data_IF_893463084846
#
_entry.id   IF_893463084846
#
_cell.length_a   1.000
_cell.length_b   1.000
_cell.length_c   1.000
_cell.angle_alpha   90.00
_cell.angle_beta   90.00
_cell.angle_gamma   90.00
#
_symmetry.space_group_name_H-M   'P 1'
#
loop_
_entity.id
_entity.type
_entity.pdbx_description
1 polymer ?
#
# COMPACT_ATOMS: atom_id res chain seq x y z
N UNK A 1 -0.31 -27.47 -2.17
CA UNK A 1 -0.27 -27.58 -0.32
C UNK A 1 0.69 -26.44 -0.21
N UNK A 2 0.73 -25.31 -0.48
CA UNK A 2 1.41 -24.65 -0.04
C UNK A 2 0.80 -23.19 0.52
N UNK A 3 -0.12 -22.74 0.92
CA UNK A 3 -1.06 -22.11 1.36
C UNK A 3 -0.92 -21.92 3.24
N UNK A 4 -0.25 -22.76 3.57
CA UNK A 4 0.57 -22.46 5.27
C UNK A 4 2.07 -21.97 5.36
N UNK A 5 1.68 -20.71 6.08
CA UNK A 5 2.90 -19.85 6.17
C UNK A 5 3.47 -20.02 7.57
N UNK A 6 5.20 -20.48 6.75
CA UNK A 6 6.33 -20.85 7.83
C UNK A 6 6.39 -19.87 8.78
N UNK A 7 6.26 -19.18 9.14
CA UNK A 7 5.82 -18.08 10.45
C UNK A 7 4.29 -18.31 10.92
N UNK A 8 3.74 -18.56 11.79
CA UNK A 8 2.24 -18.57 12.52
C UNK A 8 2.54 -17.67 13.19
N UNK A 9 1.48 -16.70 13.00
CA UNK A 9 1.22 -15.36 14.06
C UNK A 9 -0.27 -15.74 14.67
N UNK A 10 -0.65 -16.71 14.52
CA UNK A 10 -2.18 -16.98 15.08
C UNK A 10 -2.25 -18.17 16.23
N UNK A 11 -0.24 -18.36 16.75
CA UNK A 11 -0.14 -19.44 17.63
C UNK A 11 -0.52 -19.12 19.35
N UNK A 12 -1.17 -19.76 20.32
CA UNK A 12 -1.45 -19.46 21.34
C UNK A 12 -0.29 -19.81 22.66
N UNK A 13 0.69 -20.01 22.02
CA UNK A 13 1.57 -20.64 22.57
C UNK A 13 3.17 -19.20 22.10
N UNK A 14 3.11 -18.49 21.41
CA UNK A 14 4.04 -17.60 20.66
C UNK A 14 3.38 -16.43 20.19
N UNK A 15 2.96 -15.63 21.22
CA UNK A 15 2.57 -14.34 20.77
C UNK A 15 3.67 -13.24 20.80
N UNK A 16 3.35 -12.45 19.60
CA UNK A 16 4.32 -11.56 19.47
C UNK A 16 3.57 -9.96 19.60
N UNK A 17 4.21 -9.68 20.67
CA UNK A 17 3.54 -8.26 21.21
C UNK A 17 3.97 -6.98 20.04
N UNK A 18 3.14 -6.19 20.30
CA UNK A 18 3.31 -4.75 19.52
C UNK A 18 2.59 -3.68 20.55
N UNK A 19 2.97 -2.60 20.20
CA UNK A 19 2.48 -1.41 21.07
C UNK A 19 0.57 -1.66 20.46
N UNK A 20 -0.05 -1.73 21.45
CA UNK A 20 -1.59 -1.39 21.50
C UNK A 20 -2.33 -0.39 20.47
N UNK A 21 -2.21 -0.46 19.01
CA UNK A 21 -2.82 0.45 18.44
C UNK A 21 -4.50 0.26 18.59
N UNK A 22 -4.80 1.32 19.51
CA UNK A 22 -6.62 1.15 18.73
C UNK A 22 -7.05 1.99 18.05
N UNK A 23 -6.96 0.65 16.94
CA UNK A 23 -7.73 1.43 15.19
C UNK A 23 -8.64 0.77 15.31
N UNK A 24 -9.57 1.97 14.55
CA UNK A 24 -11.08 0.72 14.13
C UNK A 24 -11.10 -0.25 13.31
N UNK A 25 -11.97 -0.91 12.80
CA UNK A 25 -11.74 -1.61 11.71
C UNK A 25 -11.50 -1.60 10.31
N UNK A 26 -11.06 -2.47 9.65
CA UNK A 26 -10.99 -1.91 7.94
C UNK A 26 -12.16 -1.44 7.34
N UNK A 27 -12.76 -0.64 6.68
CA UNK A 27 -13.53 -0.62 5.76
C UNK A 27 -13.23 -0.72 3.93
N UNK A 28 -13.78 -1.60 3.54
CA UNK A 28 -13.41 -2.50 2.52
C UNK A 28 -15.06 -2.28 1.59
N UNK A 29 -14.93 -1.24 0.52
CA UNK A 29 -16.23 -0.84 -0.31
C UNK A 29 -15.82 -1.19 -1.86
N UNK A 30 -16.98 -0.49 -2.73
CA UNK A 30 -17.12 -0.97 -3.83
C UNK A 30 -16.53 -1.64 -4.97
N UNK A 31 -17.13 -2.76 -4.73
CA UNK A 31 -16.62 -4.57 -5.32
C UNK A 31 -15.23 -4.74 -5.27
N UNK A 32 -14.48 -4.34 -4.28
CA UNK A 32 -13.13 -4.72 -4.26
C UNK A 32 -12.87 -6.01 -4.02
N UNK A 33 -11.79 -6.56 -4.17
CA UNK A 33 -10.97 -8.27 -4.48
C UNK A 33 -10.06 -8.75 -3.42
N UNK A 34 -10.19 -9.24 -3.00
CA UNK A 34 -8.81 -9.57 -1.80
C UNK A 34 -8.31 -10.86 -2.08
N UNK A 35 -7.71 -11.44 -2.62
CA UNK A 35 -7.08 -12.74 -2.74
C UNK A 35 -5.60 -13.45 -1.77
N UNK A 36 -5.74 -14.08 -1.08
CA UNK A 36 -4.04 -14.53 -0.58
C UNK A 36 -3.57 -13.30 -0.10
N UNK A 37 -3.82 -12.40 0.41
CA UNK A 37 -3.31 -11.50 0.98
C UNK A 37 -4.15 -10.86 2.93
N UNK A 38 -3.40 -10.19 3.35
CA UNK A 38 -3.78 -9.78 4.71
C UNK A 38 -3.90 -8.02 4.54
N UNK A 39 -5.39 -7.44 5.23
CA UNK A 39 -5.49 -6.48 5.79
C UNK A 39 -5.35 -5.79 7.01
N UNK A 40 -4.39 -5.32 7.58
CA UNK A 40 -4.43 -4.97 9.28
C UNK A 40 -5.70 -3.80 9.76
N UNK A 41 -5.41 -3.92 10.73
CA UNK A 41 -6.80 -2.82 11.04
C UNK A 41 -6.44 -1.15 10.60
N UNK A 42 -7.96 -0.65 10.73
CA UNK A 42 -8.02 0.80 9.92
C UNK A 42 -7.44 1.39 8.99
N UNK A 43 -7.71 0.32 7.97
CA UNK A 43 -7.74 0.27 6.25
C UNK A 43 -8.56 1.18 5.57
N UNK A 44 -8.66 1.62 4.60
CA UNK A 44 -9.86 2.25 3.84
C UNK A 44 -9.49 1.95 2.52
N UNK A 45 -10.60 1.27 1.83
CA UNK A 45 -9.92 0.72 0.53
C UNK A 45 -10.81 0.52 -0.07
N UNK A 46 -11.56 1.16 -0.79
CA UNK A 46 -12.88 1.42 -2.17
C UNK A 46 -12.40 0.70 -3.64
N UNK A 47 -13.25 -0.33 -3.87
CA UNK A 47 -12.72 -0.50 -5.44
C UNK A 47 -11.37 -0.88 -6.05
N UNK A 48 -10.72 -2.03 -4.95
CA UNK A 48 -9.55 -2.30 -5.82
C UNK A 48 -9.10 -3.92 -5.46
N UNK A 49 -8.38 -4.04 -6.23
CA UNK A 49 -7.80 -5.65 -6.18
C UNK A 49 -6.75 -5.61 -5.81
N UNK A 50 -6.71 -6.68 -4.63
CA UNK A 50 -5.75 -6.90 -3.84
C UNK A 50 -5.36 -8.72 -3.34
N UNK A 51 -3.98 -8.69 -4.46
CA UNK A 51 -3.51 -10.30 -4.72
C UNK A 51 -2.41 -10.66 -3.91
N UNK A 52 -1.97 -11.36 -3.68
CA UNK A 52 -0.62 -11.78 -2.81
C UNK A 52 0.32 -10.83 -2.00
N UNK A 53 -0.62 -9.33 -1.16
CA UNK A 53 -0.39 -8.84 -0.66
C UNK A 53 -0.31 -8.63 1.05
N UNK A 54 0.32 -7.82 1.32
CA UNK A 54 0.15 -7.40 2.74
C UNK A 54 -0.17 -6.08 2.62
N UNK A 55 -1.80 -5.64 3.22
CA UNK A 55 -1.83 -3.80 3.70
C UNK A 55 -1.82 -3.65 4.96
N UNK A 56 -0.77 -2.51 5.19
CA UNK A 56 -0.19 -2.54 6.67
C UNK A 56 -1.27 -1.63 6.78
N UNK A 57 -1.12 -1.04 8.22
CA UNK A 57 -2.07 -0.09 9.03
C UNK A 57 -2.49 1.04 8.85
N UNK A 58 -3.99 1.71 8.71
CA UNK A 58 -4.01 3.15 8.40
C UNK A 58 -4.10 3.17 6.84
N UNK A 59 -3.76 1.78 5.66
CA UNK A 59 -3.22 2.28 4.62
C UNK A 59 -4.77 2.78 3.50
N UNK A 60 -4.75 3.18 3.06
CA UNK A 60 -5.80 4.66 2.08
C UNK A 60 -5.48 3.45 0.22
N UNK A 61 -6.65 3.20 -0.19
CA UNK A 61 -6.55 2.58 -1.40
C UNK A 61 -7.51 3.13 -2.31
N UNK A 62 -7.04 3.87 -3.24
CA UNK A 62 -8.35 4.31 -4.24
C UNK A 62 -8.86 3.99 -5.41
N UNK A 63 -9.98 4.03 -6.19
CA UNK A 63 -10.74 3.67 -6.74
C UNK A 63 -10.25 2.65 -7.56
N UNK A 64 -10.45 1.44 -8.29
CA UNK A 64 -9.87 1.02 -9.35
C UNK A 64 -7.96 0.56 -9.43
N UNK A 65 -7.83 0.29 -8.56
CA UNK A 65 -6.67 0.36 -7.64
C UNK A 65 -6.13 -1.30 -7.80
N UNK A 66 -4.77 -2.04 -8.56
CA UNK A 66 -4.72 -3.15 -8.08
C UNK A 66 -3.41 -3.44 -7.67
N UNK A 67 -3.41 -3.98 -6.63
CA UNK A 67 -1.62 -4.10 -5.45
C UNK A 67 -1.63 -5.85 -6.09
N UNK A 68 -1.07 -6.11 -6.34
CA UNK A 68 -0.01 -7.52 -6.49
C UNK A 68 1.27 -8.21 -6.07
N UNK A 69 1.94 -9.41 -5.27
CA UNK A 69 2.80 -9.00 -4.60
C UNK A 69 3.54 -8.33 -3.85
N UNK A 70 2.98 -7.54 -3.34
CA UNK A 70 3.12 -6.10 -2.77
C UNK A 70 3.07 -5.88 -1.22
N UNK A 71 3.54 -4.95 -0.74
CA UNK A 71 3.66 -4.99 0.68
C UNK A 71 3.63 -3.20 1.29
N UNK A 72 2.20 -2.60 1.83
CA UNK A 72 2.06 -1.46 1.78
C UNK A 72 2.38 -1.28 3.62
N UNK A 73 3.37 -0.46 3.94
CA UNK A 73 3.50 -0.39 4.99
C UNK A 73 2.49 0.27 6.03
N UNK A 74 1.24 1.04 4.95
CA UNK A 74 0.36 1.98 5.81
C UNK A 74 1.06 3.21 6.55
N UNK A 75 -0.13 3.78 7.17
CA UNK A 75 0.34 5.53 7.72
C UNK A 75 0.33 5.67 9.14
N UNK A 76 1.17 6.23 9.32
CA UNK A 76 1.65 6.95 10.95
C UNK A 76 0.10 7.62 11.50
N UNK A 77 -0.87 8.36 10.90
CA UNK A 77 -1.80 9.17 10.84
C UNK A 77 -3.17 9.14 9.53
N UNK A 78 -4.09 9.03 10.36
CA UNK A 78 -5.23 10.12 8.97
C UNK A 78 -5.06 10.75 8.54
N UNK A 79 -5.45 11.57 7.54
CA UNK A 79 -5.83 13.00 7.05
C UNK A 79 -7.26 13.17 7.22
N UNK A 80 -7.55 14.15 8.00
CA UNK A 80 -9.24 14.63 8.25
C UNK A 80 -9.63 14.97 6.81
N UNK A 81 -11.24 14.58 6.93
CA UNK A 81 -11.93 15.47 5.38
C UNK A 81 -11.87 16.57 5.28
N UNK A 82 -11.34 17.47 5.86
CA UNK A 82 -11.15 18.76 5.21
C UNK A 82 -9.76 18.82 4.88
N UNK A 83 -8.73 18.53 5.11
CA UNK A 83 -7.58 18.58 4.78
C UNK A 83 -7.52 17.73 3.40
N UNK A 84 -8.26 16.64 3.30
CA UNK A 84 -8.54 15.69 1.79
C UNK A 84 -8.94 16.89 0.93
N UNK A 85 -10.26 17.52 1.46
CA UNK A 85 -11.06 18.16 0.53
C UNK A 85 -10.12 19.52 -0.07
N UNK A 86 -9.53 20.11 0.96
CA UNK A 86 -7.94 20.93 0.69
C UNK A 86 -7.12 20.76 0.13
N UNK A 87 -6.84 19.87 0.00
CA UNK A 87 -5.66 18.84 -0.99
C UNK A 87 -6.10 18.60 -2.49
N UNK A 88 -7.65 18.53 -2.64
CA UNK A 88 -7.69 17.80 -4.03
C UNK A 88 -7.93 19.41 -4.68
N UNK A 89 -8.75 20.54 -4.40
CA UNK A 89 -8.95 21.88 -4.29
C UNK A 89 -7.99 22.66 -5.00
N UNK A 90 -6.70 22.09 -4.71
CA UNK A 90 -5.19 22.46 -4.47
C UNK A 90 -4.24 21.90 -5.73
N UNK A 91 -4.97 20.53 -6.04
CA UNK A 91 -3.81 19.59 -6.27
C UNK A 91 -3.23 18.54 -5.88
N UNK A 92 -3.06 19.10 -4.30
CA UNK A 92 -1.82 18.08 -3.72
C UNK A 92 -2.79 16.41 -3.69
N UNK A 93 -1.49 15.94 -3.48
CA UNK A 93 -1.82 13.85 -3.87
C UNK A 93 -1.94 14.33 -2.13
N UNK A 94 -2.79 13.45 -1.70
CA UNK A 94 -3.31 12.60 -0.58
C UNK A 94 -2.13 11.53 -0.31
N UNK A 95 -2.08 10.64 0.89
CA UNK A 95 -1.30 10.16 1.45
C UNK A 95 -1.97 8.91 0.84
N UNK A 96 -1.45 7.68 0.85
CA UNK A 96 -2.05 6.46 0.26
C UNK A 96 -1.96 6.62 -1.07
N UNK A 97 -2.80 5.45 -1.69
CA UNK A 97 -2.95 5.01 -3.15
C UNK A 97 -3.84 6.02 -3.75
N UNK A 98 -3.33 6.40 -4.73
CA UNK A 98 -4.34 7.26 -6.05
C UNK A 98 -5.24 6.32 -6.58
N UNK A 99 -6.14 6.53 -7.52
CA UNK A 99 -7.07 5.76 -8.17
C UNK A 99 -6.35 5.35 -9.28
N UNK A 100 -6.82 3.94 -10.11
CA UNK A 100 -6.43 3.63 -11.42
C UNK A 100 -4.61 3.51 -11.13
N UNK A 101 -4.10 3.25 -9.55
CA UNK A 101 -2.83 2.35 -9.98
C UNK A 101 -2.33 1.03 -10.27
N UNK A 102 -1.46 0.68 -10.60
CA UNK A 102 -0.82 -0.67 -10.89
C UNK A 102 0.38 -0.35 -9.82
N UNK A 103 0.65 -1.48 -8.97
CA UNK A 103 1.55 -1.81 -7.85
C UNK A 103 1.77 -3.34 -7.89
N UNK A 104 2.78 -3.78 -8.37
CA UNK A 104 3.19 -5.02 -8.63
C UNK A 104 4.52 -5.14 -7.99
N UNK A 105 5.48 -6.05 -7.24
CA UNK A 105 6.21 -6.79 -6.87
C UNK A 105 7.28 -5.17 -5.93
N UNK A 106 5.87 -4.47 -5.45
CA UNK A 106 6.51 -3.10 -4.69
C UNK A 106 6.64 -3.47 -3.06
N UNK A 107 7.19 -2.91 -2.30
CA UNK A 107 7.11 -2.06 -1.24
C UNK A 107 6.89 -0.99 -1.04
N UNK A 108 5.69 -0.45 -0.64
CA UNK A 108 5.36 1.08 -0.12
C UNK A 108 5.65 1.22 1.77
N UNK A 109 6.90 2.33 1.50
CA UNK A 109 7.09 3.06 2.74
C UNK A 109 5.60 3.77 3.46
N UNK A 110 5.94 4.10 4.68
CA UNK A 110 4.97 4.77 5.69
C UNK A 110 4.23 5.98 5.06
N UNK A 111 3.39 6.77 4.50
CA UNK A 111 2.84 7.77 4.32
C UNK A 111 3.36 8.27 3.20
N UNK A 112 3.46 7.46 2.67
CA UNK A 112 3.80 7.87 0.29
C UNK A 112 2.43 8.40 0.40
N UNK A 113 2.46 9.63 -0.82
CA UNK A 113 1.47 10.33 -1.49
C UNK A 113 1.79 9.82 -2.74
N UNK A 114 0.97 8.90 -3.28
CA UNK A 114 0.88 8.07 -4.48
C UNK A 114 -0.33 8.69 -5.49
N UNK A 115 -0.31 9.21 -6.21
CA UNK A 115 -1.29 9.76 -7.70
C UNK A 115 -1.70 9.00 -8.13
N UNK A 116 -2.70 9.71 -8.33
CA UNK A 116 -3.67 8.88 -9.63
C UNK A 116 -3.14 8.34 -10.89
N UNK A 117 -2.98 6.97 -11.32
CA UNK A 117 -2.65 6.31 -13.05
C UNK A 117 -1.21 6.15 -12.83
N UNK A 118 -0.54 5.80 -11.47
CA UNK A 118 0.39 5.61 -11.44
C UNK A 118 1.12 4.22 -11.71
N UNK A 119 2.25 3.62 -11.83
CA UNK A 119 2.54 2.35 -12.34
C UNK A 119 4.00 2.18 -11.80
N UNK A 120 4.07 0.71 -10.48
CA UNK A 120 4.95 0.44 -10.35
C UNK A 120 4.66 -1.25 -10.60
N UNK A 121 5.65 -1.73 -11.31
CA UNK A 121 5.96 -2.82 -12.04
C UNK A 121 7.24 -3.45 -11.67
N UNK A 122 7.44 -3.46 -10.51
CA UNK A 122 8.82 -4.31 -9.61
C UNK A 122 8.87 -5.72 -11.10
N UNK A 123 10.07 -6.67 -10.98
CA UNK A 123 10.22 -7.36 -11.85
C UNK A 123 11.97 -7.95 -12.30
N UNK A 124 12.21 -8.80 -12.05
CA UNK A 124 13.56 -9.15 -12.68
C UNK A 124 14.29 -8.40 -14.29
N UNK A 125 13.52 -7.81 -14.60
CA UNK A 125 13.40 -6.79 -15.90
C UNK A 125 14.28 -5.83 -15.76
N UNK A 126 13.43 -5.19 -14.06
CA UNK A 126 14.34 -3.91 -13.60
C UNK A 126 15.79 -3.98 -12.90
N UNK A 127 16.55 -3.49 -13.49
CA UNK A 127 17.85 -3.31 -12.70
C UNK A 127 17.86 -2.48 -11.47
N UNK A 128 18.57 -2.70 -10.61
CA UNK A 128 19.00 -2.06 -9.45
C UNK A 128 19.42 -0.88 -9.53
N UNK A 129 18.88 -0.22 -8.89
CA UNK A 129 18.88 1.49 -8.92
C UNK A 129 17.99 2.20 -7.70
N UNK A 130 19.11 3.16 -7.07
CA UNK A 130 18.91 4.11 -5.83
C UNK A 130 18.37 5.85 -6.38
N UNK A 131 16.91 5.89 -6.61
CA UNK A 131 16.69 7.18 -6.84
C UNK A 131 15.96 8.40 -5.16
N UNK A 132 16.20 9.29 -5.22
CA UNK A 132 15.46 9.99 -4.07
C UNK A 132 14.17 9.30 -3.46
N UNK A 133 13.30 9.00 -4.75
CA UNK A 133 11.95 8.55 -4.68
C UNK A 133 11.57 7.13 -4.11
N UNK A 134 12.44 6.20 -4.81
CA UNK A 134 12.41 5.05 -4.92
C UNK A 134 14.13 4.43 -4.96
N UNK A 135 14.01 2.89 -4.70
CA UNK A 135 15.19 1.96 -4.97
C UNK A 135 14.46 0.72 -5.45
N UNK A 136 15.01 0.50 -6.22
CA UNK A 136 15.13 -1.17 -7.12
C UNK A 136 16.16 -2.26 -6.66
N UNK A 137 15.63 -2.88 -5.74
CA UNK A 137 16.39 -4.22 -5.74
C UNK A 137 16.53 -5.45 -5.51
N UNK A 138 16.76 -6.29 -6.38
CA UNK A 138 16.19 -7.54 -6.93
C UNK A 138 15.09 -7.62 -7.50
N UNK A 139 15.02 -6.80 -8.33
CA UNK A 139 13.70 -6.86 -8.93
C UNK A 139 12.36 -6.06 -7.98
N UNK A 140 12.91 -5.83 -6.69
CA UNK A 140 11.85 -4.77 -5.70
C UNK A 140 11.65 -3.69 -5.77
N UNK A 141 10.42 -2.95 -6.01
CA UNK A 141 10.61 -1.53 -5.77
C UNK A 141 10.62 -1.26 -4.25
N UNK A 142 11.00 -0.24 -3.96
CA UNK A 142 11.03 0.21 -2.67
C UNK A 142 10.92 1.42 -2.41
N UNK A 143 9.47 1.94 -2.30
CA UNK A 143 8.93 3.30 -2.33
C UNK A 143 9.58 3.93 -1.24
N UNK A 144 10.34 5.22 -1.17
CA UNK A 144 10.61 5.34 0.23
C UNK A 144 9.54 6.35 1.16
N UNK A 145 9.80 6.34 2.64
CA UNK A 145 8.74 6.62 3.44
C UNK A 145 8.58 8.46 2.99
N UNK A 146 7.18 8.53 2.74
CA UNK A 146 6.77 10.25 2.77
C UNK A 146 7.15 10.52 1.00
N UNK A 147 7.82 9.38 0.15
CA UNK A 147 7.64 10.15 -1.60
C UNK A 147 6.37 10.41 -1.91
N UNK A 148 6.58 11.29 -2.69
CA UNK A 148 5.56 11.65 -3.74
C UNK A 148 5.26 11.16 -5.08
N UNK A 149 5.01 10.55 -5.88
CA UNK A 149 4.43 9.69 -6.51
C UNK A 149 3.91 10.81 -7.64
N UNK A 150 4.14 11.80 -8.76
CA UNK A 150 3.25 12.51 -9.53
C UNK A 150 1.67 11.79 -10.08
N UNK A 151 0.92 12.40 -10.39
CA UNK A 151 -0.08 11.50 -11.65
C UNK A 151 0.42 11.30 -12.58
N UNK A 152 0.50 9.50 -12.90
CA UNK A 152 0.86 9.19 -14.43
C UNK A 152 2.14 8.92 -13.76
N UNK A 153 2.83 8.84 -12.63
CA UNK A 153 4.15 7.88 -12.35
C UNK A 153 4.88 6.79 -13.06
N UNK A 154 5.70 6.25 -13.21
CA UNK A 154 5.89 4.76 -14.47
C UNK A 154 7.31 4.47 -13.78
N UNK A 155 7.87 3.48 -12.97
CA UNK A 155 8.91 2.13 -13.02
C UNK A 155 8.05 0.78 -12.98
N UNK A 156 8.70 0.49 -14.29
CA UNK A 156 8.38 -0.67 -14.76
C UNK A 156 8.82 -0.92 -16.60
#
# INVERSE_FOLDING_TARGET
>A
RHDIPKCNLFGNSTNIYTRAGVLPPSKITGASTIDKSIVTEGCIINGAKIDHSVIGIRSRIGYGSTISNSYLMGNDYYQNLEEIRTNILKGIINIGIGDRCFINNTIVDKNCKIGNDVKLNGGKHLADNNTNLYTVKDGIIVVKKGAILPDGFEVG
#
